data_IF_476189640221
#
_entry.id   IF_476189640221
#
_cell.length_a   1.000
_cell.length_b   1.000
_cell.length_c   1.000
_cell.angle_alpha   90.00
_cell.angle_beta   90.00
_cell.angle_gamma   90.00
#
_symmetry.space_group_name_H-M   'P 1'
#
loop_
_entity.id
_entity.type
_entity.pdbx_description
1 polymer ?
#
# COMPACT_ATOMS: atom_id res chain seq x y z
N UNK A 1 34.39 -28.14 10.53
CA UNK A 1 33.84 -27.76 9.14
C UNK A 1 32.01 -27.37 9.58
N UNK A 2 32.21 -26.30 10.08
CA UNK A 2 30.74 -25.90 10.22
C UNK A 2 30.47 -25.32 8.86
N UNK A 3 29.00 -26.03 8.18
CA UNK A 3 28.07 -25.69 7.20
C UNK A 3 27.67 -24.59 7.36
N UNK A 4 27.78 -23.32 7.00
CA UNK A 4 27.27 -21.66 6.98
C UNK A 4 25.94 -22.13 5.94
N UNK A 5 24.89 -22.67 6.69
CA UNK A 5 23.36 -22.83 6.29
C UNK A 5 23.40 -21.58 5.50
N UNK A 6 23.15 -22.13 3.97
CA UNK A 6 22.63 -20.59 3.16
C UNK A 6 21.33 -20.21 3.94
N UNK A 7 21.40 -19.26 4.15
CA UNK A 7 20.14 -18.79 4.56
C UNK A 7 18.82 -17.89 3.02
N UNK A 8 17.69 -18.89 3.47
CA UNK A 8 17.11 -18.05 1.89
C UNK A 8 16.81 -16.96 2.03
N UNK A 9 17.13 -16.14 0.80
CA UNK A 9 16.73 -14.60 0.96
C UNK A 9 15.11 -14.64 0.98
N UNK A 10 15.27 -13.49 1.57
CA UNK A 10 13.75 -13.17 2.24
C UNK A 10 13.37 -12.34 0.78
N UNK A 11 12.04 -12.14 0.39
CA UNK A 11 11.59 -11.65 -0.90
C UNK A 11 12.15 -10.28 -1.13
N UNK A 12 12.52 -9.52 -0.17
CA UNK A 12 12.80 -8.16 -0.72
C UNK A 12 14.18 -8.18 -1.60
N UNK A 13 15.12 -9.58 -0.86
CA UNK A 13 16.17 -9.30 -1.05
C UNK A 13 16.27 -10.46 -2.99
N UNK A 14 15.29 -11.44 -2.74
CA UNK A 14 15.32 -12.29 -3.92
C UNK A 14 14.47 -11.07 -5.25
N UNK A 15 13.82 -10.10 -4.97
CA UNK A 15 13.40 -9.00 -5.80
C UNK A 15 14.03 -7.63 -6.22
N UNK A 16 14.65 -7.10 -4.98
CA UNK A 16 15.70 -5.99 -5.41
C UNK A 16 17.02 -6.31 -5.27
N UNK A 17 17.62 -7.40 -5.32
CA UNK A 17 19.09 -7.88 -5.15
C UNK A 17 19.78 -7.37 -3.06
N UNK A 18 19.07 -6.64 -2.98
CA UNK A 18 20.00 -6.49 -1.08
C UNK A 18 18.67 -6.10 -0.39
N UNK A 19 19.26 -6.48 0.74
CA UNK A 19 18.61 -6.60 2.37
C UNK A 19 18.07 -4.69 2.69
N UNK A 20 16.86 -5.12 2.96
CA UNK A 20 16.14 -4.24 3.04
C UNK A 20 16.75 -2.96 4.35
N UNK A 21 17.13 -1.62 4.24
CA UNK A 21 17.42 -0.68 5.38
C UNK A 21 16.90 0.68 4.70
N UNK A 22 17.75 1.46 5.91
CA UNK A 22 17.15 3.04 5.49
C UNK A 22 18.31 3.26 4.01
N UNK A 23 19.09 2.83 3.27
CA UNK A 23 19.31 3.12 1.90
C UNK A 23 18.72 3.23 1.23
N UNK A 24 17.22 2.22 1.40
CA UNK A 24 16.83 1.74 0.01
C UNK A 24 16.73 2.96 -0.71
N UNK A 25 16.37 4.31 -0.55
CA UNK A 25 15.98 5.48 -1.37
C UNK A 25 17.40 5.86 -1.89
N UNK A 26 18.69 5.17 -1.86
CA UNK A 26 19.55 5.82 -2.58
C UNK A 26 20.06 4.69 -3.62
N UNK A 27 19.65 3.12 -3.00
CA UNK A 27 19.62 2.20 -4.02
C UNK A 27 19.11 1.79 -4.79
N UNK A 28 17.67 2.05 -5.07
CA UNK A 28 16.65 2.05 -5.82
C UNK A 28 16.54 3.62 -6.61
N UNK A 29 16.61 3.54 -7.78
CA UNK A 29 16.45 5.01 -8.81
C UNK A 29 14.91 4.97 -9.27
N UNK A 30 14.12 6.16 -9.09
CA UNK A 30 12.76 5.88 -9.64
C UNK A 30 12.60 7.02 -10.64
N UNK A 31 12.29 6.46 -12.01
CA UNK A 31 11.92 6.68 -13.42
C UNK A 31 10.55 7.08 -13.37
N UNK A 32 10.19 8.43 -14.48
CA UNK A 32 8.58 8.23 -14.34
C UNK A 32 8.45 8.84 -15.73
N UNK A 33 8.04 7.99 -16.15
CA UNK A 33 7.94 7.51 -18.29
C UNK A 33 6.81 8.54 -18.57
N UNK A 34 6.45 8.42 -19.70
CA UNK A 34 5.19 8.56 -20.20
C UNK A 34 4.13 8.13 -20.01
N UNK A 35 2.57 9.17 -19.47
CA UNK A 35 1.77 8.58 -18.49
C UNK A 35 1.67 8.70 -16.96
N UNK A 36 2.84 9.26 -17.02
CA UNK A 36 2.90 9.09 -15.22
C UNK A 36 3.31 7.68 -14.92
N UNK A 37 3.43 6.81 -16.04
CA UNK A 37 4.16 5.61 -15.15
C UNK A 37 5.32 5.81 -14.59
N UNK A 38 5.61 4.71 -13.16
CA UNK A 38 6.37 5.09 -12.87
C UNK A 38 7.47 3.76 -12.91
N UNK A 39 8.51 3.81 -13.19
CA UNK A 39 9.82 2.61 -13.12
C UNK A 39 10.73 2.54 -11.63
N UNK A 40 10.82 1.65 -11.45
CA UNK A 40 11.99 1.47 -10.26
C UNK A 40 13.17 0.65 -10.93
N UNK A 41 14.25 1.31 -10.29
CA UNK A 41 15.42 0.17 -10.80
C UNK A 41 16.33 -0.07 -9.37
N UNK A 42 16.61 -0.92 -9.50
CA UNK A 42 17.47 -1.77 -8.33
C UNK A 42 19.01 -1.93 -8.73
N UNK A 43 20.16 -0.62 -8.52
CA UNK A 43 21.24 -0.55 -8.56
C UNK A 43 21.84 -1.65 -7.97
N UNK A 44 21.48 -2.53 -6.85
CA UNK A 44 21.88 -3.96 -7.10
C UNK A 44 22.31 -4.84 -7.60
N UNK A 45 20.91 -5.52 -8.60
CA UNK A 45 20.92 -6.33 -9.36
C UNK A 45 20.76 -5.66 -11.00
N UNK A 46 20.14 -4.46 -11.18
CA UNK A 46 20.16 -3.76 -12.42
C UNK A 46 18.72 -4.26 -12.59
N UNK A 47 17.70 -4.62 -12.17
CA UNK A 47 16.52 -5.31 -12.39
C UNK A 47 15.87 -3.86 -12.53
N UNK A 48 14.90 -3.87 -13.54
CA UNK A 48 13.73 -2.89 -13.82
C UNK A 48 11.94 -3.28 -12.99
N UNK A 49 11.78 -2.68 -12.44
CA UNK A 49 9.96 -2.88 -11.73
C UNK A 49 9.15 -1.86 -12.47
N UNK A 50 7.92 -2.19 -13.23
CA UNK A 50 6.97 -1.41 -13.27
C UNK A 50 6.06 -1.11 -12.55
N UNK A 51 6.01 0.00 -11.81
CA UNK A 51 4.77 0.15 -10.47
C UNK A 51 3.48 0.98 -11.25
N UNK A 52 3.94 1.20 -12.32
CA UNK A 52 2.78 1.77 -12.97
C UNK A 52 1.96 3.11 -12.79
N UNK A 53 1.19 3.50 -13.10
CA UNK A 53 0.62 4.82 -12.61
C UNK A 53 0.03 4.29 -11.09
N UNK A 54 -0.28 5.63 -10.03
CA UNK A 54 -0.04 5.27 -9.02
C UNK A 54 -0.99 7.18 -8.45
N UNK A 55 -1.93 6.76 -8.26
CA UNK A 55 -3.17 8.41 -7.25
C UNK A 55 -4.08 7.59 -6.32
N UNK A 56 -4.61 8.79 -6.17
CA UNK A 56 -5.65 8.28 -4.75
C UNK A 56 -6.55 9.23 -5.14
N UNK A 57 -7.55 9.00 -5.17
CA UNK A 57 -8.46 9.31 -5.94
C UNK A 57 -10.15 9.34 -4.74
N UNK A 58 -10.44 10.62 -4.52
CA UNK A 58 -11.94 10.71 -3.51
C UNK A 58 -12.87 10.25 -4.65
N UNK A 59 -14.05 10.10 -3.71
CA UNK A 59 -14.93 9.36 -4.21
C UNK A 59 -15.53 10.34 -5.31
N UNK A 60 -15.17 11.98 -4.41
CA UNK A 60 -16.32 12.87 -5.60
C UNK A 60 -15.53 12.70 -7.00
N UNK A 61 -14.32 12.73 -7.33
CA UNK A 61 -13.45 12.61 -8.56
C UNK A 61 -13.35 11.38 -9.10
N UNK A 62 -13.86 9.90 -8.45
CA UNK A 62 -14.15 9.18 -8.97
C UNK A 62 -15.77 8.74 -10.02
N UNK A 63 -16.65 9.68 -8.78
CA UNK A 63 -17.91 9.95 -9.59
C UNK A 63 -17.91 10.51 -10.39
N UNK A 64 -17.57 11.78 -10.59
CA UNK A 64 -17.32 12.64 -11.52
C UNK A 64 -16.58 11.93 -12.99
N UNK A 65 -15.26 11.10 -12.79
CA UNK A 65 -14.55 10.31 -14.16
C UNK A 65 -15.63 9.42 -14.51
N UNK A 66 -16.66 9.10 -13.60
CA UNK A 66 -17.49 7.95 -13.88
C UNK A 66 -19.04 8.45 -14.76
N UNK A 67 -19.51 9.82 -14.50
CA UNK A 67 -20.27 10.56 -14.96
C UNK A 67 -21.14 10.25 -16.05
N UNK A 68 -20.30 10.28 -16.94
CA UNK A 68 -20.58 9.72 -18.55
C UNK A 68 -20.37 8.55 -18.84
N UNK A 69 -20.03 7.66 -17.84
CA UNK A 69 -19.57 6.32 -18.71
C UNK A 69 -21.46 5.82 -18.78
N UNK A 70 -21.39 5.32 -20.13
CA UNK A 70 -22.86 4.97 -21.06
C UNK A 70 -22.23 3.23 -20.27
N UNK A 71 -23.43 2.85 -19.62
CA UNK A 71 -22.97 1.45 -19.24
C UNK A 71 -23.99 0.49 -20.25
N UNK A 72 -23.15 0.24 -21.27
CA UNK A 72 -23.16 -1.11 -21.98
C UNK A 72 -23.04 -2.18 -21.30
N UNK A 73 -23.62 -2.43 -19.90
CA UNK A 73 -23.28 -3.35 -19.62
C UNK A 73 -24.43 -4.75 -19.88
N UNK A 74 -23.93 -5.41 -20.85
CA UNK A 74 -24.09 -6.41 -21.70
C UNK A 74 -23.75 -7.58 -20.84
N UNK A 75 -22.72 -7.84 -19.83
CA UNK A 75 -22.20 -8.85 -19.11
C UNK A 75 -22.64 -8.63 -17.69
N UNK A 76 -23.39 -9.83 -17.07
CA UNK A 76 -23.08 -9.47 -15.83
C UNK A 76 -22.35 -10.18 -14.95
N UNK A 77 -21.60 -9.16 -13.90
CA UNK A 77 -20.88 -9.26 -13.11
C UNK A 77 -21.37 -10.07 -11.49
N UNK A 78 -20.43 -11.58 -11.27
CA UNK A 78 -20.73 -12.43 -10.36
C UNK A 78 -19.65 -11.84 -9.28
N UNK A 79 -20.11 -11.47 -8.19
CA UNK A 79 -19.51 -11.05 -6.55
C UNK A 79 -19.54 -12.38 -6.19
N UNK A 80 -18.32 -12.72 -5.68
CA UNK A 80 -18.06 -13.31 -4.30
C UNK A 80 -17.19 -12.88 -3.42
N UNK A 81 -17.76 -13.39 -2.06
CA UNK A 81 -17.20 -12.78 -0.69
C UNK A 81 -16.06 -13.79 -0.59
N UNK A 82 -14.93 -13.65 -0.63
CA UNK A 82 -14.04 -15.27 0.03
C UNK A 82 -13.36 -14.76 1.15
N UNK A 83 -13.60 -16.11 2.02
CA UNK A 83 -12.72 -15.95 3.02
C UNK A 83 -11.84 -16.89 2.68
N UNK A 84 -10.69 -17.12 2.31
CA UNK A 84 -8.99 -17.46 1.98
C UNK A 84 -7.81 -17.65 2.76
N UNK A 85 -6.91 -18.51 2.67
CA UNK A 85 -5.40 -18.44 3.93
C UNK A 85 -4.71 -18.38 2.48
N UNK A 86 -5.15 -18.72 1.08
CA UNK A 86 -3.95 -18.48 0.18
C UNK A 86 -4.55 -17.56 -0.95
N UNK A 87 -4.32 -16.02 -1.28
CA UNK A 87 -4.77 -15.34 -1.80
C UNK A 87 -4.55 -15.84 -3.16
N UNK A 88 -2.75 -16.31 -3.28
CA UNK A 88 -2.42 -16.41 -4.73
C UNK A 88 -2.80 -17.59 -5.38
N UNK A 89 -3.28 -18.92 -5.06
CA UNK A 89 -4.17 -19.61 -5.23
C UNK A 89 -5.68 -19.81 -5.69
N UNK A 90 -6.47 -18.75 -4.77
CA UNK A 90 -7.22 -17.38 -5.56
C UNK A 90 -7.22 -17.32 -6.69
N UNK A 91 -6.23 -16.14 -7.11
CA UNK A 91 -5.57 -15.32 -8.15
C UNK A 91 -5.76 -16.41 -9.55
N UNK A 92 -4.85 -17.72 -9.07
CA UNK A 92 -4.19 -18.70 -10.10
C UNK A 92 -5.80 -19.08 -10.57
N UNK A 93 -6.49 -19.44 -9.72
CA UNK A 93 -8.00 -20.61 -10.06
C UNK A 93 -8.82 -19.60 -10.95
N UNK A 94 -8.74 -18.30 -10.77
CA UNK A 94 -9.77 -17.44 -10.72
C UNK A 94 -9.30 -15.89 -12.22
N UNK A 95 -8.40 -17.09 -13.20
CA UNK A 95 -8.40 -15.99 -14.47
C UNK A 95 -8.91 -14.64 -14.72
N UNK A 96 -8.72 -13.91 -15.17
CA UNK A 96 -9.33 -12.68 -15.71
C UNK A 96 -10.34 -12.14 -14.50
N UNK A 97 -10.54 -12.24 -13.44
CA UNK A 97 -11.35 -11.88 -12.43
C UNK A 97 -10.22 -10.48 -11.45
N UNK A 98 -11.02 -9.48 -11.17
CA UNK A 98 -10.54 -8.74 -10.43
C UNK A 98 -10.63 -8.92 -8.60
N UNK A 99 -9.82 -8.84 -8.10
CA UNK A 99 -9.89 -8.62 -6.56
C UNK A 99 -9.69 -7.85 -5.45
N UNK A 100 -10.79 -7.51 -4.92
CA UNK A 100 -10.41 -6.64 -3.54
C UNK A 100 -10.11 -7.01 -2.37
N UNK A 101 -8.74 -6.44 -1.56
CA UNK A 101 -8.85 -7.09 -0.52
C UNK A 101 -8.83 -5.57 0.25
N UNK A 102 -9.11 -5.61 1.78
CA UNK A 102 -8.69 -4.89 2.60
C UNK A 102 -7.43 -4.06 2.69
N UNK A 103 -7.24 -3.15 3.10
CA UNK A 103 -5.75 -2.11 3.15
C UNK A 103 -6.27 -1.17 4.43
N UNK A 104 -4.94 -0.99 4.73
CA UNK A 104 -5.34 0.38 6.19
C UNK A 104 -5.23 1.28 5.19
N UNK A 105 -5.48 2.57 6.21
CA UNK A 105 -5.75 3.65 5.90
C UNK A 105 -4.03 4.38 5.26
N UNK A 106 -3.18 4.31 5.32
CA UNK A 106 -2.05 4.87 5.29
C UNK A 106 -1.70 3.77 4.01
N UNK A 107 -2.47 2.61 3.32
CA UNK A 107 -2.13 2.08 1.89
C UNK A 107 -0.80 1.02 2.27
N UNK A 108 -0.62 1.27 3.02
CA UNK A 108 0.55 -0.14 3.98
C UNK A 108 -0.33 -1.42 4.42
N UNK A 109 0.85 -2.26 4.62
CA UNK A 109 0.15 -3.59 5.85
C UNK A 109 0.85 -3.78 7.27
N UNK A 110 0.55 -3.11 7.87
CA UNK A 110 1.26 -2.75 9.43
C UNK A 110 0.64 -3.87 9.96
N UNK A 111 1.09 -4.84 10.63
CA UNK A 111 1.17 -5.80 11.59
C UNK A 111 0.72 -5.25 12.84
N UNK A 112 0.44 -4.15 13.11
CA UNK A 112 -0.38 -3.64 14.64
C UNK A 112 0.16 -2.01 14.27
N UNK A 113 -0.79 -1.24 14.84
CA UNK A 113 -0.88 -0.11 15.59
C UNK A 113 0.51 0.68 15.58
N UNK A 114 1.58 -0.45 16.02
CA UNK A 114 2.87 0.25 16.78
C UNK A 114 3.69 0.30 16.04
N UNK A 115 3.43 -0.46 14.85
CA UNK A 115 4.33 -0.52 13.42
C UNK A 115 4.33 0.47 12.97
N UNK A 116 5.69 0.90 12.36
CA UNK A 116 6.09 2.08 11.70
C UNK A 116 6.78 1.77 10.05
N UNK A 117 6.56 2.62 9.53
CA UNK A 117 6.65 2.18 7.86
C UNK A 117 8.70 2.14 7.92
N UNK A 118 9.12 3.32 9.00
CA UNK A 118 10.49 3.06 8.74
C UNK A 118 11.14 1.29 9.41
N UNK A 119 9.92 0.24 9.81
CA UNK A 119 10.16 -0.50 10.32
C UNK A 119 10.64 -1.50 9.26
N UNK A 120 10.09 -0.76 7.78
CA UNK A 120 10.16 -1.88 6.44
C UNK A 120 8.72 -2.85 6.17
N UNK A 121 9.24 -3.31 5.22
CA UNK A 121 8.05 -4.05 4.56
C UNK A 121 8.68 -5.55 4.19
N UNK A 122 9.56 -6.17 4.58
CA UNK A 122 10.13 -7.33 4.47
C UNK A 122 9.36 -7.83 5.23
N UNK A 123 8.62 -8.32 6.97
CA UNK A 123 8.06 -8.53 7.44
C UNK A 123 6.85 -9.04 6.42
N UNK A 124 6.02 -8.30 5.90
CA UNK A 124 4.81 -8.92 4.89
C UNK A 124 4.94 -10.28 4.90
N UNK A 125 5.89 -11.32 4.61
CA UNK A 125 6.16 -12.15 4.13
C UNK A 125 5.94 -13.38 5.21
N UNK A 126 5.88 -12.66 6.34
CA UNK A 126 5.55 -13.16 7.61
C UNK A 126 4.12 -12.97 8.25
N UNK A 127 2.93 -12.68 7.44
CA UNK A 127 1.71 -12.39 7.59
C UNK A 127 1.13 -12.90 6.89
N UNK A 128 0.30 -14.06 6.68
CA UNK A 128 -0.38 -14.78 5.99
C UNK A 128 -2.08 -13.99 5.81
N UNK A 129 -2.29 -12.85 6.19
CA UNK A 129 -3.56 -12.04 5.64
C UNK A 129 -3.99 -11.51 4.50
N UNK A 130 -4.91 -11.47 3.90
CA UNK A 130 -5.03 -10.80 2.50
C UNK A 130 -4.19 -9.36 1.60
N UNK A 131 -4.25 -8.83 2.92
CA UNK A 131 -3.71 -7.59 2.46
C UNK A 131 -2.03 -7.69 2.46
N UNK A 132 -1.06 -8.08 2.48
CA UNK A 132 0.20 -8.84 3.23
C UNK A 132 0.45 -9.31 1.77
N UNK A 133 -0.35 -10.66 1.32
CA UNK A 133 -0.68 -11.49 0.37
C UNK A 133 -0.13 -10.32 -0.84
N UNK A 134 -1.35 -9.88 -1.11
CA UNK A 134 -1.43 -8.87 -2.41
C UNK A 134 0.22 -7.84 -2.85
N UNK A 135 0.07 -7.47 -1.16
CA UNK A 135 1.22 -6.81 -1.18
C UNK A 135 2.56 -7.11 -1.95
N UNK A 136 3.09 -8.24 -1.20
CA UNK A 136 3.87 -9.22 -1.90
C UNK A 136 3.87 -9.55 -3.45
N UNK A 137 2.83 -9.63 -4.01
CA UNK A 137 2.69 -9.79 -5.25
C UNK A 137 2.51 -8.75 -5.98
N UNK A 138 2.52 -7.76 -5.49
CA UNK A 138 3.02 -6.08 -6.36
C UNK A 138 4.04 -5.52 -5.56
N UNK A 139 5.09 -6.70 -5.43
CA UNK A 139 6.17 -5.88 -4.59
C UNK A 139 6.68 -4.53 -4.77
N UNK A 140 7.10 -4.31 -6.16
CA UNK A 140 7.49 -2.91 -6.65
C UNK A 140 6.40 -1.70 -6.23
N UNK A 141 5.03 -2.34 -6.73
CA UNK A 141 4.26 -1.17 -6.25
C UNK A 141 4.40 -0.74 -4.64
N UNK A 142 4.85 -2.08 -3.74
CA UNK A 142 4.86 -2.16 -2.56
C UNK A 142 6.00 -0.94 -1.96
N UNK A 143 7.14 -1.27 -1.95
CA UNK A 143 8.66 -0.55 -1.97
C UNK A 143 7.64 1.18 -2.49
N UNK A 144 7.16 1.30 -3.44
CA UNK A 144 7.17 2.52 -4.06
C UNK A 144 6.09 3.26 -2.85
N UNK A 145 4.60 2.52 -2.12
CA UNK A 145 3.92 3.35 -1.17
C UNK A 145 5.00 3.27 0.13
N UNK A 146 5.72 2.63 0.42
CA UNK A 146 6.31 2.94 1.36
C UNK A 146 7.82 4.28 1.20
N UNK A 147 8.22 3.54 0.18
CA UNK A 147 9.68 4.89 0.23
C UNK A 147 9.74 5.56 -0.82
N UNK A 148 8.45 6.11 -2.01
CA UNK A 148 8.82 6.99 -2.96
C UNK A 148 7.32 8.10 -3.05
N UNK A 149 6.23 7.35 -2.29
CA UNK A 149 4.84 8.39 -2.87
C UNK A 149 5.36 9.79 -2.19
N UNK A 150 4.71 10.95 -3.09
CA UNK A 150 4.67 11.69 -2.43
C UNK A 150 3.74 11.97 -1.01
N UNK A 151 4.04 12.16 0.25
CA UNK A 151 2.75 12.54 1.38
C UNK A 151 2.72 14.14 1.77
N UNK A 152 1.78 14.79 1.79
CA UNK A 152 1.82 15.94 2.19
C UNK A 152 1.98 15.96 3.70
N UNK A 153 3.30 16.27 4.19
CA UNK A 153 3.36 16.67 5.66
C UNK A 153 2.68 17.89 5.68
N UNK A 154 1.24 17.84 6.86
CA UNK A 154 0.20 18.72 7.15
C UNK A 154 0.68 19.71 8.07
N UNK A 155 1.90 19.43 8.81
CA UNK A 155 2.48 20.44 9.64
C UNK A 155 3.74 21.45 9.15
N UNK A 156 4.26 20.89 8.04
CA UNK A 156 5.64 21.51 7.81
C UNK A 156 4.87 22.28 6.21
N UNK A 157 3.65 21.68 5.99
CA UNK A 157 3.17 22.15 4.22
C UNK A 157 4.20 22.10 3.30
N UNK A 158 4.73 20.79 3.34
CA UNK A 158 5.45 20.38 2.40
C UNK A 158 5.55 19.21 2.23
N UNK A 159 6.14 18.71 1.07
CA UNK A 159 6.22 17.01 0.35
C UNK A 159 7.15 16.36 0.73
N UNK A 160 7.20 15.18 1.84
CA UNK A 160 7.70 14.24 1.95
C UNK A 160 7.99 13.07 0.72
N UNK A 161 8.74 12.75 0.47
CA UNK A 161 8.91 11.11 -0.21
C UNK A 161 9.11 10.09 0.70
N UNK A 162 7.97 9.19 0.60
CA UNK A 162 7.93 7.88 1.54
C UNK A 162 7.20 8.23 2.46
N UNK A 163 6.67 7.43 3.78
CA UNK A 163 5.72 7.27 4.58
C UNK A 163 6.71 7.30 5.83
N UNK A 164 6.52 7.87 7.23
CA UNK A 164 7.19 8.01 8.56
C UNK A 164 6.34 8.02 9.33
N UNK A 165 6.90 7.48 10.56
CA UNK A 165 5.68 7.73 11.62
C UNK A 165 5.26 9.01 11.90
N UNK A 166 5.88 9.58 11.88
CA UNK A 166 5.17 11.47 11.78
C UNK A 166 4.42 11.98 10.15
N UNK A 167 4.70 11.29 9.33
CA UNK A 167 3.87 11.63 8.06
C UNK A 167 3.64 10.21 6.85
N UNK A 168 2.48 10.23 7.14
CA UNK A 168 2.08 9.15 6.50
C UNK A 168 0.79 9.56 5.60
N UNK A 169 0.50 8.54 4.40
CA UNK A 169 -0.93 8.87 3.86
C UNK A 169 -1.78 8.54 5.30
N UNK A 170 -3.31 9.12 4.59
CA UNK A 170 -4.23 9.16 5.06
C UNK A 170 -5.83 8.94 4.43
N UNK A 171 -5.99 8.17 3.98
CA UNK A 171 -7.02 7.71 3.07
C UNK A 171 -8.87 8.18 3.69
N UNK A 172 -8.64 8.48 4.56
CA UNK A 172 -9.84 9.71 5.15
C UNK A 172 -9.34 11.06 5.92
N UNK A 173 -8.69 11.63 5.52
CA UNK A 173 -8.46 13.09 5.65
C UNK A 173 -9.47 13.84 5.39
N UNK A 174 -9.87 13.67 4.44
CA UNK A 174 -11.35 14.64 3.85
C UNK A 174 -12.51 14.24 4.95
N UNK A 175 -12.80 12.98 5.09
CA UNK A 175 -13.96 12.59 6.31
C UNK A 175 -13.11 12.92 7.40
N UNK A 176 -12.27 13.46 7.61
CA UNK A 176 -11.64 13.80 9.11
C UNK A 176 -12.17 15.38 9.64
N UNK A 177 -11.51 15.67 7.81
CA UNK A 177 -11.48 17.31 8.09
C UNK A 177 -13.39 17.72 8.12
N UNK A 178 -14.12 17.38 7.26
CA UNK A 178 -15.37 16.92 7.59
C UNK A 178 -15.85 17.16 8.48
N UNK A 179 -15.34 15.91 9.23
CA UNK A 179 -16.16 15.66 10.91
C UNK A 179 -15.87 16.71 12.40
N UNK A 180 -14.23 17.51 11.43
CA UNK A 180 -13.89 18.52 12.47
C UNK A 180 -12.84 17.80 13.26
N UNK A 181 -12.63 16.28 13.00
CA UNK A 181 -11.73 15.49 13.89
C UNK A 181 -11.90 15.01 15.04
N UNK A 182 -13.48 15.33 15.42
CA UNK A 182 -14.03 14.83 16.56
C UNK A 182 -14.47 13.50 17.25
N UNK A 183 -14.30 12.56 15.94
CA UNK A 183 -15.38 10.82 16.19
C UNK A 183 -13.98 10.23 16.19
N UNK A 184 -12.81 10.47 15.50
CA UNK A 184 -11.70 9.10 15.12
C UNK A 184 -10.67 9.91 14.84
N UNK A 185 -9.69 9.20 15.14
CA UNK A 185 -7.69 9.04 14.54
C UNK A 185 -7.47 8.10 13.57
N UNK A 186 -6.41 8.60 12.72
CA UNK A 186 -5.72 7.09 12.12
C UNK A 186 -4.37 7.54 12.97
N UNK A 187 -3.85 5.72 13.03
CA UNK A 187 -2.47 5.74 13.58
C UNK A 187 -1.80 5.06 13.27
N UNK A 188 -0.77 4.99 12.44
CA UNK A 188 -0.29 3.68 11.48
C UNK A 188 -1.17 2.92 10.64
N UNK A 189 -1.94 3.96 10.13
CA UNK A 189 -2.91 3.47 9.35
C UNK A 189 -4.10 2.45 9.57
N UNK A 190 -4.08 2.62 11.27
CA UNK A 190 -5.44 1.70 12.00
C UNK A 190 -6.26 3.22 12.05
N UNK A 191 -7.79 3.27 12.46
CA UNK A 191 -8.59 4.12 12.94
C UNK A 191 -8.98 3.44 14.38
N UNK A 192 -8.94 4.42 14.75
CA UNK A 192 -9.19 4.55 16.39
C UNK A 192 -10.59 5.78 16.46
N UNK A 193 -11.20 5.21 17.91
CA UNK A 193 -12.13 6.06 18.52
C UNK A 193 -12.21 6.21 19.91
N UNK A 194 -12.13 7.02 20.85
CA UNK A 194 -12.98 6.51 21.95
C UNK A 194 -13.99 6.73 22.93
N UNK A 195 -14.39 6.16 23.99
CA UNK A 195 -15.98 6.31 24.39
C UNK A 195 -16.66 8.03 24.48
N UNK A 196 -15.39 8.98 24.66
CA UNK A 196 -16.09 10.22 24.09
C UNK A 196 -16.46 10.99 23.22
N UNK A 197 -15.87 10.00 21.79
CA UNK A 197 -16.03 9.94 20.36
C UNK A 197 -17.70 9.90 19.89
N UNK A 198 -17.33 8.22 20.50
CA UNK A 198 -18.54 7.82 20.26
C UNK A 198 -20.45 8.38 21.01
N UNK A 199 -20.18 8.78 22.09
CA UNK A 199 -21.27 10.23 22.73
C UNK A 199 -21.67 10.78 22.15
N UNK A 200 -20.72 11.74 21.25
CA UNK A 200 -20.90 13.31 20.25
C UNK A 200 -21.75 12.16 19.29
N UNK A 201 -21.97 11.19 18.82
CA UNK A 201 -22.57 10.43 18.23
C UNK A 201 -24.29 10.49 17.92
N UNK A 202 -24.92 10.56 19.47
CA UNK A 202 -26.44 10.21 19.81
C UNK A 202 -26.45 12.07 20.41
#
# INVERSE_FOLDING_TARGET
>A
MKRKGNMSKNWFETLFGFTENKNVINIMEKEIISNNRIILTSKANGEKFKVGHFSILSLYELREKTKDYKQNILQKVTVRNLSTKDIFLEHYQNPNSLFQVASQFNILEMKSPKTIPEQGITDYQSDYTQGPACSLACGAATMYRNYFIPVKDKKKNTIQYGQSDDCQINNLDDVQELLKEDYFWIKNGYLFSSAEHLTNLN
#
